data_IF_914571131817
#
_entry.id   IF_914571131817
#
_cell.length_a   1.000
_cell.length_b   1.000
_cell.length_c   1.000
_cell.angle_alpha   90.00
_cell.angle_beta   90.00
_cell.angle_gamma   90.00
#
_symmetry.space_group_name_H-M   'P 1'
#
loop_
_entity.id
_entity.type
_entity.pdbx_description
1 polymer ?
#
# COMPACT_ATOMS: atom_id res chain seq x y z
N UNK A 1 -8.28 -20.86 10.66
CA UNK A 1 -8.57 -20.06 10.10
C UNK A 1 -7.36 -19.45 9.16
N UNK A 2 -7.97 -19.46 7.76
CA UNK A 2 -6.14 -18.70 6.93
C UNK A 2 -6.86 -17.80 5.91
N UNK A 3 -6.24 -16.58 5.88
CA UNK A 3 -6.22 -15.54 4.67
C UNK A 3 -5.81 -15.58 3.69
N UNK A 4 -6.53 -15.33 2.13
CA UNK A 4 -6.00 -15.01 0.94
C UNK A 4 -5.26 -13.51 0.58
N UNK A 5 -4.60 -13.32 0.17
CA UNK A 5 -3.90 -12.19 0.13
C UNK A 5 -4.03 -12.34 -1.14
N UNK A 6 -4.45 -11.32 -1.96
CA UNK A 6 -4.51 -10.68 -3.31
C UNK A 6 -3.60 -10.00 -3.54
N UNK A 7 -2.01 -10.49 -4.01
CA UNK A 7 -1.10 -9.75 -4.68
C UNK A 7 -0.29 -9.58 -5.91
N UNK A 8 -1.19 -10.17 -6.54
CA UNK A 8 -1.09 -10.81 -8.04
C UNK A 8 -0.72 -9.43 -8.99
N UNK A 9 -1.25 -7.98 -8.45
CA UNK A 9 -1.18 -6.78 -9.39
C UNK A 9 -0.49 -6.29 -9.65
N UNK A 10 0.13 -5.89 -11.29
CA UNK A 10 1.20 -5.07 -11.62
C UNK A 10 1.67 -3.79 -11.11
N UNK A 11 0.41 -3.15 -9.73
CA UNK A 11 0.29 -1.78 -9.90
C UNK A 11 1.23 -0.12 -10.47
N UNK A 12 0.27 -0.63 -11.93
CA UNK A 12 0.73 0.06 -13.17
C UNK A 12 0.68 1.63 -12.65
N UNK A 13 -0.86 1.91 -11.45
CA UNK A 13 -1.14 3.45 -11.41
C UNK A 13 0.29 3.64 -10.23
N UNK A 14 0.67 2.90 -9.46
CA UNK A 14 1.95 3.27 -9.23
C UNK A 14 3.26 3.89 -9.70
N UNK A 15 3.73 3.30 -11.43
CA UNK A 15 5.38 3.59 -11.68
C UNK A 15 4.71 5.16 -11.52
N UNK A 16 6.80 4.90 -12.05
CA UNK A 16 7.60 4.23 -12.10
C UNK A 16 8.14 3.29 -10.99
N UNK A 17 7.96 3.89 -9.65
CA UNK A 17 7.93 3.03 -8.53
C UNK A 17 7.64 1.04 -8.58
N UNK A 18 6.66 0.80 -9.19
CA UNK A 18 6.44 -0.48 -9.44
C UNK A 18 7.01 -1.21 -10.18
N UNK A 19 7.93 -0.31 -11.11
CA UNK A 19 8.76 -1.21 -12.56
C UNK A 19 9.71 -2.62 -11.92
N UNK A 20 10.31 -2.19 -10.60
CA UNK A 20 11.15 -2.81 -10.23
C UNK A 20 11.03 -3.27 -8.89
N UNK A 21 10.03 -2.89 -8.04
CA UNK A 21 9.64 -3.25 -6.82
C UNK A 21 7.91 -3.62 -6.74
N UNK A 22 7.53 -4.77 -6.17
CA UNK A 22 6.10 -4.97 -6.37
C UNK A 22 5.37 -4.66 -5.21
N UNK A 23 4.09 -3.98 -5.43
CA UNK A 23 3.22 -3.03 -4.66
C UNK A 23 3.23 -3.30 -3.60
N UNK A 24 3.16 -4.52 -2.74
CA UNK A 24 3.20 -5.56 -1.61
C UNK A 24 4.16 -5.10 -0.96
N UNK A 25 5.23 -4.58 -1.62
CA UNK A 25 6.87 -4.62 -0.99
C UNK A 25 7.38 -3.15 -0.65
N UNK A 26 6.79 -2.33 -1.18
CA UNK A 26 6.89 -0.67 -1.56
C UNK A 26 6.95 -0.29 -0.05
N UNK A 27 8.02 0.56 0.76
CA UNK A 27 8.08 0.68 1.97
C UNK A 27 7.08 1.75 2.74
N UNK A 28 6.59 1.81 3.46
CA UNK A 28 6.28 2.73 4.51
C UNK A 28 7.05 2.60 5.70
N UNK A 29 7.27 3.95 5.94
CA UNK A 29 8.54 4.55 7.10
C UNK A 29 9.16 3.26 6.80
N UNK A 30 9.73 2.66 5.87
CA UNK A 30 11.28 1.67 5.91
C UNK A 30 10.72 0.66 6.00
N UNK A 31 9.71 -0.14 6.06
CA UNK A 31 9.39 -1.04 6.46
C UNK A 31 7.98 -1.38 5.13
N UNK A 32 8.62 -2.84 4.50
CA UNK A 32 7.84 -3.26 3.63
C UNK A 32 6.05 -3.60 3.79
N UNK A 33 5.15 -2.65 3.23
CA UNK A 33 4.17 -2.92 3.16
C UNK A 33 2.81 -3.94 3.86
N UNK A 34 3.67 -5.29 2.97
CA UNK A 34 3.42 -6.77 2.90
C UNK A 34 4.03 -6.97 5.03
N UNK A 35 4.59 -6.58 5.23
CA UNK A 35 5.18 -6.61 6.82
C UNK A 35 4.12 -5.84 7.88
N UNK A 36 2.94 -4.53 7.25
CA UNK A 36 1.94 -4.27 8.24
C UNK A 36 0.96 -5.10 7.78
N UNK A 37 0.16 -5.70 6.63
CA UNK A 37 -0.49 -6.51 6.07
C UNK A 37 -0.37 -7.94 7.10
N UNK A 38 1.02 -8.69 7.01
CA UNK A 38 1.06 -9.47 8.12
C UNK A 38 0.65 -9.21 9.50
N UNK A 39 0.93 -8.40 9.96
CA UNK A 39 0.55 -8.10 11.38
C UNK A 39 -0.79 -7.93 11.15
N UNK A 40 -1.66 -7.10 10.65
CA UNK A 40 -2.92 -7.17 10.62
C UNK A 40 -3.46 -8.43 10.30
N UNK A 41 -3.45 -9.24 9.65
CA UNK A 41 -3.60 -10.93 9.94
C UNK A 41 -3.70 -11.11 10.61
N UNK A 42 -2.61 -11.25 11.48
CA UNK A 42 -1.94 -11.95 12.60
C UNK A 42 -2.88 -11.08 14.01
N UNK A 43 -3.09 -9.94 14.03
CA UNK A 43 -3.83 -9.13 15.09
C UNK A 43 -4.94 -9.24 15.09
N UNK A 44 -5.76 -9.74 14.33
CA UNK A 44 -7.12 -10.48 13.58
C UNK A 44 -7.21 -12.20 14.36
N UNK A 45 -5.97 -12.78 14.42
CA UNK A 45 -6.02 -14.21 14.99
C UNK A 45 -6.40 -15.43 14.37
N UNK A 46 -5.89 -15.08 12.94
CA UNK A 46 -5.18 -15.80 11.97
C UNK A 46 -4.48 -16.84 11.92
N UNK A 47 -4.28 -18.01 11.96
CA UNK A 47 -3.07 -18.97 12.00
C UNK A 47 -1.60 -19.14 10.63
N UNK A 48 -2.11 -18.51 9.09
CA UNK A 48 -1.56 -18.14 8.18
C UNK A 48 -2.16 -17.56 7.26
N UNK A 49 -1.36 -17.33 5.77
CA UNK A 49 -2.05 -16.85 4.77
C UNK A 49 -1.58 -17.52 3.59
N UNK A 50 -2.41 -17.37 2.66
CA UNK A 50 -1.92 -17.74 1.25
C UNK A 50 -2.03 -16.88 0.38
N UNK A 51 -0.59 -16.58 -0.54
CA UNK A 51 -0.12 -15.26 -1.13
C UNK A 51 -0.63 -15.57 -2.60
N UNK A 52 -1.49 -15.18 -3.47
CA UNK A 52 -1.98 -15.09 -4.63
C UNK A 52 -1.17 -14.62 -5.82
N UNK A 53 0.22 -14.69 -6.01
CA UNK A 53 1.20 -14.20 -6.43
C UNK A 53 0.76 -13.91 -8.18
N UNK A 54 1.20 -12.78 -8.87
CA UNK A 54 1.02 -12.62 -10.08
C UNK A 54 2.45 -11.86 -10.62
N UNK A 55 2.39 -10.95 -10.60
CA UNK A 55 3.32 -9.81 -10.89
C UNK A 55 4.48 -10.13 -9.72
N UNK A 56 5.99 -10.05 -10.35
CA UNK A 56 7.20 -10.25 -9.48
C UNK A 56 7.13 -11.04 -8.24
N UNK A 57 6.71 -12.11 -8.17
CA UNK A 57 6.85 -13.04 -6.99
C UNK A 57 7.81 -13.13 -6.10
N UNK A 58 9.19 -13.59 -6.82
CA UNK A 58 10.53 -13.21 -6.05
C UNK A 58 11.31 -12.77 -5.72
N UNK A 59 11.01 -11.43 -5.51
CA UNK A 59 10.84 -10.79 -4.60
C UNK A 59 10.35 -10.60 -3.31
N UNK A 60 9.18 -10.96 -3.15
CA UNK A 60 8.06 -11.04 -2.10
C UNK A 60 8.73 -12.72 -1.63
N UNK A 61 8.82 -13.56 -1.99
CA UNK A 61 9.26 -14.97 -1.86
C UNK A 61 10.25 -14.33 -0.79
N UNK A 62 11.50 -13.91 -1.51
CA UNK A 62 12.45 -13.77 -0.86
C UNK A 62 12.47 -13.06 0.31
N UNK A 63 12.40 -11.73 0.40
CA UNK A 63 11.10 -11.02 1.51
C UNK A 63 10.99 -11.92 2.78
N UNK A 64 9.94 -12.91 2.45
CA UNK A 64 9.43 -13.30 3.64
C UNK A 64 10.54 -14.48 3.79
N UNK A 65 11.05 -15.24 3.25
CA UNK A 65 12.71 -16.25 3.42
C UNK A 65 13.19 -15.25 4.85
N UNK A 66 13.29 -13.89 4.90
CA UNK A 66 13.87 -12.85 5.90
C UNK A 66 13.52 -13.00 6.90
N UNK A 67 12.03 -13.37 7.01
CA UNK A 67 11.04 -13.48 8.43
C UNK A 67 11.11 -14.20 9.80
N UNK A 68 12.35 -14.31 10.28
CA UNK A 68 12.05 -15.15 11.60
C UNK A 68 10.81 -15.05 12.63
N UNK A 69 10.16 -14.31 12.49
CA UNK A 69 8.81 -13.98 13.33
C UNK A 69 7.51 -14.36 13.13
N UNK A 70 7.47 -15.24 11.62
CA UNK A 70 6.49 -16.10 11.46
C UNK A 70 6.56 -17.44 11.25
N UNK A 71 7.26 -17.75 12.66
CA UNK A 71 7.59 -19.21 13.70
C UNK A 71 5.89 -19.85 13.36
N UNK A 72 5.09 -18.86 13.57
CA UNK A 72 3.57 -19.36 13.97
C UNK A 72 2.46 -18.64 13.16
N UNK A 73 3.14 -18.45 12.14
CA UNK A 73 1.80 -18.01 11.20
C UNK A 73 2.79 -18.53 9.90
N UNK A 74 1.65 -19.65 9.49
CA UNK A 74 2.20 -19.97 7.86
C UNK A 74 1.96 -19.09 6.99
N UNK A 75 2.94 -19.21 5.85
CA UNK A 75 2.80 -18.22 4.60
C UNK A 75 2.97 -19.54 3.52
N UNK A 76 1.70 -19.67 2.63
CA UNK A 76 1.88 -20.61 1.09
C UNK A 76 1.84 -19.68 0.57
N UNK A 77 2.05 -19.94 -0.85
CA UNK A 77 2.06 -18.97 -2.17
C UNK A 77 1.48 -20.06 -3.45
N UNK A 78 0.35 -19.34 -3.55
CA UNK A 78 -0.47 -19.62 -4.80
C UNK A 78 -0.48 -18.46 -6.33
N UNK A 79 0.90 -19.58 -6.82
CA UNK A 79 1.58 -18.93 -8.16
C UNK A 79 0.90 -18.70 -9.81
N UNK A 80 0.06 -17.29 -9.94
CA UNK A 80 -0.98 -17.22 -11.12
C UNK A 80 0.27 -17.71 -12.33
N UNK A 81 0.24 -18.66 -13.41
CA UNK A 81 0.66 -18.25 -14.46
C UNK A 81 0.08 -17.46 -15.27
N UNK A 82 -1.04 -16.89 -15.18
CA UNK A 82 -1.39 -15.25 -15.80
C UNK A 82 -2.60 -15.23 -14.99
N UNK A 83 -2.77 -13.75 -15.38
CA UNK A 83 -3.68 -12.64 -14.29
C UNK A 83 -5.32 -13.52 -14.25
N UNK A 84 -5.50 -13.96 -13.44
CA UNK A 84 -6.91 -14.64 -12.82
C UNK A 84 -8.02 -13.76 -12.35
N UNK A 85 -7.79 -12.57 -12.15
CA UNK A 85 -8.68 -11.75 -11.56
C UNK A 85 -8.65 -12.09 -9.96
N UNK A 86 -9.40 -11.13 -9.59
CA UNK A 86 -9.84 -11.29 -7.65
C UNK A 86 -10.15 -12.87 -7.07
N UNK A 87 -11.18 -13.08 -7.97
CA UNK A 87 -12.08 -14.32 -7.30
C UNK A 87 -11.21 -15.90 -7.98
N UNK A 88 -10.21 -15.41 -8.76
CA UNK A 88 -9.67 -16.57 -9.93
C UNK A 88 -8.39 -16.73 -8.82
N UNK A 89 -7.79 -15.57 -8.30
CA UNK A 89 -6.56 -15.59 -7.69
C UNK A 89 -6.99 -16.37 -6.27
N UNK A 90 -8.56 -16.38 -5.74
CA UNK A 90 -8.96 -16.65 -5.03
C UNK A 90 -8.81 -18.41 -4.71
N UNK A 91 -9.52 -18.37 -6.14
CA UNK A 91 -9.40 -19.92 -6.46
C UNK A 91 -8.34 -20.95 -6.66
N UNK A 92 -6.98 -20.09 -6.89
CA UNK A 92 -5.82 -21.03 -7.09
C UNK A 92 -5.08 -20.70 -5.80
N UNK A 93 -5.69 -20.41 -5.03
CA UNK A 93 -5.26 -20.42 -3.83
C UNK A 93 -5.97 -21.61 -2.88
N UNK A 94 -6.85 -22.24 -3.04
CA UNK A 94 -7.73 -23.22 -2.50
C UNK A 94 -7.33 -24.35 -2.26
N UNK A 95 -5.98 -24.76 -3.32
CA UNK A 95 -5.14 -26.43 -2.74
C UNK A 95 -4.35 -25.88 -1.49
N UNK A 96 -4.24 -24.86 -0.69
CA UNK A 96 -3.50 -24.41 0.05
C UNK A 96 -4.60 -24.22 1.42
N UNK A 97 -5.64 -23.95 1.11
CA UNK A 97 -6.41 -23.39 2.40
C UNK A 97 -7.02 -24.79 2.93
N UNK A 98 -7.51 -24.64 4.31
CA UNK A 98 -7.53 -25.73 5.60
C UNK A 98 -9.28 -26.20 5.15
N UNK A 99 -10.06 -25.55 4.42
CA UNK A 99 -11.62 -25.88 3.76
C UNK A 99 -12.72 -25.24 5.05
N UNK A 100 -11.80 -24.57 5.94
CA UNK A 100 -12.61 -23.30 6.58
C UNK A 100 -13.35 -22.08 6.02
N UNK A 101 -14.33 -21.21 7.10
CA UNK A 101 -13.86 -20.28 6.68
C UNK A 101 -12.63 -19.62 6.16
N UNK A 102 -12.73 -18.50 5.28
CA UNK A 102 -11.68 -17.93 5.38
C UNK A 102 -11.71 -16.10 5.06
N UNK A 103 -10.57 -15.65 5.36
CA UNK A 103 -10.17 -14.27 4.90
C UNK A 103 -9.72 -13.92 3.70
N UNK A 104 -10.41 -12.68 3.07
CA UNK A 104 -9.79 -12.41 2.02
C UNK A 104 -9.15 -11.11 2.35
N UNK A 105 -7.92 -10.24 1.87
CA UNK A 105 -7.56 -9.33 1.65
C UNK A 105 -7.08 -8.76 0.59
N UNK A 106 -7.10 -7.68 -0.08
CA UNK A 106 -6.53 -7.00 -1.49
C UNK A 106 -5.34 -6.45 -0.56
N UNK A 107 -4.25 -7.06 -1.29
CA UNK A 107 -2.93 -6.69 -0.91
C UNK A 107 -2.12 -5.18 -1.69
N UNK A 108 -3.20 -4.38 -1.12
CA UNK A 108 -2.95 -2.70 -1.50
C UNK A 108 -3.82 -1.88 -0.38
N UNK A 109 -4.28 -2.65 0.56
CA UNK A 109 -4.84 -1.88 1.60
C UNK A 109 -4.39 -1.86 2.66
N UNK A 110 -3.86 -0.98 3.46
CA UNK A 110 -3.58 -0.74 4.48
C UNK A 110 -4.79 -0.20 5.56
N UNK A 111 -5.22 -0.86 6.81
CA UNK A 111 -6.29 -0.37 7.80
C UNK A 111 -5.38 -0.86 8.88
N UNK A 112 -6.75 -0.36 9.83
CA UNK A 112 -6.79 -0.57 11.32
C UNK A 112 -8.26 -0.68 12.14
N UNK A 113 -8.48 -1.56 11.07
CA UNK A 113 -9.96 -1.80 11.30
C UNK A 113 -9.92 -3.24 12.24
N UNK A 114 -11.01 -3.36 13.07
CA UNK A 114 -10.78 -4.70 13.89
C UNK A 114 -11.14 -5.67 13.01
N UNK A 115 -10.86 -7.21 12.67
CA UNK A 115 -10.50 -8.03 11.51
C UNK A 115 -11.20 -8.98 12.84
N UNK A 116 -11.25 -9.21 14.04
CA UNK A 116 -11.74 -10.11 14.65
C UNK A 116 -13.35 -10.17 15.23
N UNK A 117 -13.56 -8.59 15.39
CA UNK A 117 -14.92 -7.84 14.95
C UNK A 117 -15.89 -8.41 13.87
N UNK A 118 -14.82 -8.28 12.39
CA UNK A 118 -15.59 -8.41 11.07
C UNK A 118 -15.68 -9.94 11.02
N UNK A 119 -15.21 -10.91 11.36
CA UNK A 119 -15.00 -12.28 11.09
C UNK A 119 -16.55 -12.61 12.46
N UNK A 120 -16.61 -12.21 13.72
CA UNK A 120 -17.50 -12.53 14.40
C UNK A 120 -19.01 -12.24 14.04
N UNK A 121 -19.26 -10.94 12.92
CA UNK A 121 -20.37 -10.27 12.43
C UNK A 121 -20.67 -11.33 11.51
N UNK A 122 -19.55 -11.67 10.79
CA UNK A 122 -19.89 -12.89 10.23
C UNK A 122 -20.40 -14.21 10.19
N UNK A 123 -19.80 -14.85 11.70
CA UNK A 123 -20.25 -15.75 12.00
C UNK A 123 -21.73 -15.91 12.82
N UNK A 124 -22.08 -14.75 12.74
CA UNK A 124 -23.21 -14.62 13.88
C UNK A 124 -24.83 -14.24 12.45
N UNK A 125 -24.27 -14.57 11.40
CA UNK A 125 -25.29 -14.34 10.58
C UNK A 125 -25.09 -15.74 9.26
N UNK A 126 -26.47 -15.75 8.63
CA UNK A 126 -26.04 -17.18 7.34
C UNK A 126 -25.64 -16.43 6.29
N UNK A 127 -24.79 -15.56 5.88
CA UNK A 127 -24.30 -14.87 4.90
C UNK A 127 -23.01 -16.10 4.18
N UNK A 128 -22.87 -16.56 2.96
CA UNK A 128 -21.97 -16.63 2.74
C UNK A 128 -20.67 -16.35 2.02
N UNK A 129 -20.73 -14.75 2.19
CA UNK A 129 -19.65 -13.59 2.21
C UNK A 129 -20.22 -12.85 3.15
N UNK A 130 -19.53 -12.03 3.41
CA UNK A 130 -19.39 -10.41 4.55
C UNK A 130 -17.94 -9.21 4.10
N UNK A 131 -18.69 -8.12 3.73
CA UNK A 131 -17.77 -7.57 2.63
C UNK A 131 -17.64 -6.12 3.63
N UNK A 132 -16.45 -5.81 3.79
CA UNK A 132 -16.38 -4.65 4.87
C UNK A 132 -16.10 -3.10 3.80
N UNK A 133 -17.01 -2.44 4.53
CA UNK A 133 -17.11 -0.96 3.85
C UNK A 133 -16.25 -0.13 4.99
N UNK A 134 -16.03 0.89 4.31
CA UNK A 134 -15.48 1.93 4.89
C UNK A 134 -16.22 3.60 4.03
N UNK A 135 -16.18 4.54 4.80
CA UNK A 135 -16.62 5.68 4.34
C UNK A 135 -15.56 6.77 3.92
N UNK A 136 -15.57 7.31 2.67
CA UNK A 136 -14.98 8.26 1.87
C UNK A 136 -15.44 9.35 1.55
N UNK A 137 -14.74 10.24 0.85
CA UNK A 137 -15.26 12.00 0.75
C UNK A 137 -15.89 11.50 -0.86
N UNK A 138 -14.53 10.89 -1.76
CA UNK A 138 -14.98 10.72 -3.24
C UNK A 138 -14.97 9.01 -3.40
N UNK A 139 -15.98 8.76 -3.71
CA UNK A 139 -16.44 7.19 -3.66
C UNK A 139 -15.97 6.93 -5.34
N UNK A 140 -16.02 7.83 -5.92
CA UNK A 140 -15.83 7.35 -7.72
C UNK A 140 -14.22 6.29 -8.05
N UNK A 141 -13.75 6.39 -7.43
CA UNK A 141 -12.58 5.48 -7.08
C UNK A 141 -12.32 4.20 -7.12
N UNK A 142 -13.90 3.80 -6.28
CA UNK A 142 -13.62 2.51 -5.78
C UNK A 142 -15.28 1.90 -6.31
N UNK A 143 -15.16 0.22 -5.32
CA UNK A 143 -16.98 -0.37 -5.36
C UNK A 143 -17.77 0.53 -4.04
N UNK A 144 -18.60 1.55 -4.44
CA UNK A 144 -19.99 1.77 -4.36
C UNK A 144 -20.65 0.55 -3.46
N UNK A 145 -21.16 0.78 -2.08
CA UNK A 145 -22.16 -0.15 -1.97
C UNK A 145 -23.07 0.20 -0.86
N UNK A 146 -24.33 -0.01 -1.56
CA UNK A 146 -25.27 0.20 -0.69
C UNK A 146 -26.06 -1.15 -0.20
N UNK A 147 -26.28 -0.61 1.09
CA UNK A 147 -26.76 -1.31 2.21
C UNK A 147 -28.27 -0.84 2.87
N UNK A 148 -29.12 -2.40 3.09
CA UNK A 148 -30.27 -1.91 4.30
C UNK A 148 -30.09 -1.99 5.44
N UNK A 149 -31.15 -1.90 6.53
CA UNK A 149 -30.87 -1.75 7.84
C UNK A 149 -30.34 -3.13 8.79
N UNK A 150 -30.32 -3.74 7.92
CA UNK A 150 -30.11 -5.18 8.46
C UNK A 150 -28.61 -5.86 7.63
N UNK A 151 -27.77 -4.84 7.13
CA UNK A 151 -26.46 -4.78 6.47
C UNK A 151 -26.74 -5.78 5.29
N UNK A 152 -27.57 -6.13 4.77
CA UNK A 152 -27.33 -6.53 3.85
C UNK A 152 -27.44 -6.19 2.15
N UNK A 153 -26.23 -6.26 1.37
CA UNK A 153 -25.98 -5.48 0.42
C UNK A 153 -27.01 -5.88 -0.91
N UNK A 154 -27.29 -4.23 -1.34
CA UNK A 154 -28.82 -3.80 -2.12
C UNK A 154 -27.99 -3.98 -3.51
N UNK A 155 -26.85 -3.31 -4.08
CA UNK A 155 -26.03 -2.42 -4.85
C UNK A 155 -24.64 -2.66 -4.88
N UNK A 156 -24.31 -3.44 -5.67
CA UNK A 156 -22.48 -2.78 -5.98
C UNK A 156 -22.57 -2.51 -7.22
N UNK A 157 -21.42 -1.37 -7.59
CA UNK A 157 -21.01 -0.98 -8.43
C UNK A 157 -19.54 -0.17 -8.43
N UNK A 158 -18.95 -1.09 -9.28
CA UNK A 158 -17.40 -0.53 -9.58
C UNK A 158 -16.99 0.37 -10.07
N UNK A 159 -16.84 1.49 -9.59
CA UNK A 159 -16.13 3.09 -10.32
C UNK A 159 -17.64 3.51 -11.05
N UNK A 160 -18.65 4.03 -10.13
CA UNK A 160 -19.88 4.38 -10.51
C UNK A 160 -19.75 6.33 -10.85
N UNK A 161 -20.14 6.54 -11.95
CA UNK A 161 -20.36 7.25 -12.81
C UNK A 161 -20.52 8.48 -11.40
N UNK A 162 -20.17 9.93 -11.51
CA UNK A 162 -20.86 10.55 -10.51
C UNK A 162 -22.10 11.01 -10.21
N UNK A 163 -22.90 10.94 -11.11
CA UNK A 163 -24.19 10.90 -11.26
C UNK A 163 -25.27 9.53 -10.68
N UNK A 164 -24.08 8.00 -10.19
CA UNK A 164 -24.52 6.84 -9.79
C UNK A 164 -23.88 6.76 -8.02
N UNK A 165 -23.89 7.83 -7.68
CA UNK A 165 -23.20 8.10 -6.36
C UNK A 165 -24.43 8.38 -5.19
N UNK A 166 -25.01 7.41 -4.78
CA UNK A 166 -25.54 7.55 -3.47
C UNK A 166 -25.50 6.86 -2.08
N UNK A 167 -24.12 6.90 -2.04
CA UNK A 167 -23.88 6.61 -0.84
C UNK A 167 -22.04 6.80 -1.16
N UNK A 168 -21.44 7.04 0.25
CA UNK A 168 -20.24 7.50 0.40
C UNK A 168 -19.29 6.10 0.69
N UNK A 169 -20.40 4.98 1.40
CA UNK A 169 -19.57 3.56 1.60
C UNK A 169 -18.94 2.76 0.71
N UNK A 170 -17.95 2.63 1.06
CA UNK A 170 -17.25 1.84 -0.50
C UNK A 170 -16.10 0.49 0.50
N UNK A 171 -16.23 -0.28 -0.81
CA UNK A 171 -15.52 -2.20 -0.49
C UNK A 171 -14.21 -1.44 -0.15
N UNK A 172 -13.73 -1.95 1.14
CA UNK A 172 -12.68 -1.87 1.65
C UNK A 172 -11.58 -2.60 1.36
N UNK A 173 -11.85 -3.79 0.14
CA UNK A 173 -11.02 -4.67 0.22
C UNK A 173 -10.44 -5.94 0.84
N UNK A 174 -11.41 -5.97 2.47
CA UNK A 174 -11.15 -7.06 2.93
C UNK A 174 -12.78 -8.05 3.16
N UNK A 175 -12.46 -9.45 3.02
CA UNK A 175 -13.84 -10.09 2.86
C UNK A 175 -13.74 -11.20 4.00
N UNK A 176 -14.91 -11.90 4.34
CA UNK A 176 -14.90 -13.38 5.11
C UNK A 176 -16.22 -13.80 4.17
N UNK A 177 -15.38 -15.41 3.84
CA UNK A 177 -16.24 -16.03 2.77
C UNK A 177 -16.31 -17.16 3.54
N UNK A 178 -17.14 -17.46 2.94
CA UNK A 178 -17.14 -19.48 3.63
C UNK A 178 -16.89 -20.00 2.70
N UNK A 179 -16.44 -21.80 2.75
CA UNK A 179 -16.13 -22.25 1.73
C UNK A 179 -16.58 -22.21 0.53
N UNK A 180 -17.97 -22.34 0.21
CA UNK A 180 -18.91 -22.76 -0.67
C UNK A 180 -18.90 -21.65 -1.75
N UNK A 181 -18.29 -20.25 -1.17
CA UNK A 181 -17.78 -19.37 -2.62
C UNK A 181 -17.15 -19.86 -3.46
N UNK A 182 -15.98 -20.84 -3.12
CA UNK A 182 -15.25 -21.28 -4.05
C UNK A 182 -15.69 -22.12 -4.99
N UNK A 183 -16.38 -22.62 -4.58
CA UNK A 183 -17.48 -23.49 -5.47
C UNK A 183 -18.26 -22.73 -6.66
N UNK A 184 -18.64 -21.77 -6.44
CA UNK A 184 -18.93 -20.89 -7.50
C UNK A 184 -18.15 -20.21 -8.05
N UNK A 185 -16.78 -20.27 -7.82
CA UNK A 185 -15.63 -19.82 -9.06
C UNK A 185 -14.73 -20.72 -9.93
N UNK A 186 -15.51 -20.11 -11.28
CA UNK A 186 -14.56 -21.78 -12.22
C UNK A 186 -13.79 -21.60 -12.28
N UNK A 187 -12.12 -22.78 -11.82
CA UNK A 187 -11.30 -22.20 -12.11
C UNK A 187 -10.50 -22.76 -14.05
N UNK A 188 -9.16 -21.95 -13.47
CA UNK A 188 -8.24 -21.62 -14.33
C UNK A 188 -8.65 -20.77 -15.46
N UNK A 189 -9.70 -19.47 -15.17
CA UNK A 189 -10.31 -18.11 -15.99
C UNK A 189 -10.07 -16.85 -15.27
N UNK A 190 -10.41 -16.01 -15.94
CA UNK A 190 -9.91 -14.45 -15.22
C UNK A 190 -11.73 -14.50 -14.35
N UNK A 191 -11.83 -14.25 -13.56
CA UNK A 191 -13.12 -14.01 -12.68
C UNK A 191 -12.94 -12.68 -11.48
N UNK A 192 -13.73 -11.72 -11.25
CA UNK A 192 -13.44 -10.67 -10.65
C UNK A 192 -14.55 -11.06 -9.89
N UNK A 193 -13.71 -10.92 -8.05
CA UNK A 193 -15.50 -11.47 -6.84
C UNK A 193 -16.16 -10.32 -6.80
N UNK A 194 -16.07 -9.12 -7.32
CA UNK A 194 -16.80 -7.51 -7.27
C UNK A 194 -17.54 -7.95 -8.36
N UNK A 195 -17.76 -8.42 -9.72
CA UNK A 195 -18.37 -8.28 -10.65
C UNK A 195 -19.33 -9.53 -11.16
N UNK A 196 -18.80 -10.59 -10.57
CA UNK A 196 -19.20 -12.18 -10.79
C UNK A 196 -19.87 -12.72 -9.87
N UNK A 197 -18.73 -12.93 -8.71
CA UNK A 197 -19.68 -13.40 -7.45
C UNK A 197 -20.43 -12.65 -6.18
N UNK A 198 -20.06 -11.49 -6.60
CA UNK A 198 -21.07 -10.89 -5.14
C UNK A 198 -22.42 -10.27 -5.69
N UNK A 199 -22.46 -10.19 -6.94
CA UNK A 199 -23.79 -9.59 -7.89
C UNK A 199 -24.62 -11.29 -7.26
N UNK A 200 -24.11 -12.62 -7.99
CA UNK A 200 -24.95 -13.73 -7.34
C UNK A 200 -25.20 -13.93 -6.21
N UNK A 201 -24.26 -13.49 -4.75
CA UNK A 201 -24.37 -13.29 -3.75
C UNK A 201 -25.68 -12.45 -2.88
N UNK A 202 -25.53 -11.27 -3.68
CA UNK A 202 -26.42 -10.53 -3.60
C UNK A 202 -28.08 -10.57 -3.74
N UNK A 203 -28.32 -11.09 -5.43
CA UNK A 203 -29.40 -11.86 -5.25
C UNK A 203 -30.00 -12.97 -4.71
N UNK A 204 -28.85 -13.98 -4.36
CA UNK A 204 -29.20 -15.05 -3.22
C UNK A 204 -29.57 -14.22 -1.71
N UNK A 205 -29.38 -13.15 -1.38
CA UNK A 205 -29.94 -12.67 -0.22
C UNK A 205 -28.44 -13.01 0.65
N UNK A 206 -27.41 -13.68 0.21
CA UNK A 206 -26.25 -14.19 1.08
C UNK A 206 -25.22 -13.08 1.05
N UNK A 207 -24.68 -11.85 1.16
CA UNK A 207 -23.78 -11.23 0.63
C UNK A 207 -24.31 -10.02 1.83
N UNK A 208 -23.68 -9.89 3.35
CA UNK A 208 -23.89 -9.21 4.08
C UNK A 208 -22.47 -7.90 3.99
N UNK A 209 -22.35 -6.94 4.44
CA UNK A 209 -21.89 -5.71 4.90
C UNK A 209 -21.39 -5.51 6.42
N UNK A 210 -20.03 -5.48 6.46
CA UNK A 210 -19.62 -4.81 7.87
C UNK A 210 -19.01 -3.57 7.67
N UNK A 211 -19.36 -2.81 8.16
CA UNK A 211 -19.32 -1.23 8.27
C UNK A 211 -18.05 -0.95 9.25
N UNK A 212 -16.66 -0.34 9.33
CA UNK A 212 -16.20 0.31 9.98
C UNK A 212 -15.52 1.64 9.53
N UNK A 213 -15.65 2.65 10.44
CA UNK A 213 -14.77 4.13 11.13
C UNK A 213 -13.39 3.97 11.05
N UNK A 214 -12.48 2.34 11.04
CA UNK A 214 -11.32 2.53 11.38
C UNK A 214 -10.42 2.86 10.30
N UNK A 215 -8.96 3.51 10.11
CA UNK A 215 -8.29 4.07 9.51
C UNK A 215 -8.41 2.88 7.79
N UNK A 216 -8.27 3.42 7.43
CA UNK A 216 -8.42 2.90 5.64
C UNK A 216 -7.83 3.93 4.57
N UNK A 217 -6.85 3.25 4.00
CA UNK A 217 -6.47 3.46 2.74
C UNK A 217 -5.81 2.69 2.05
N UNK A 218 -6.20 2.66 0.35
CA UNK A 218 -5.49 2.12 -0.32
C UNK A 218 -3.88 2.92 -0.80
N UNK A 219 -2.94 1.92 -1.22
CA UNK A 219 -1.99 2.78 -1.82
C UNK A 219 -1.09 2.54 -3.29
N UNK A 220 -2.95 2.65 -3.59
CA UNK A 220 -2.51 1.95 -5.36
C UNK A 220 -2.26 3.26 -6.26
N UNK A 221 -1.35 4.10 -5.88
CA UNK A 221 -1.60 6.06 -6.47
C UNK A 221 -0.04 6.00 -5.61
N UNK A 222 0.44 7.43 -7.05
CA UNK A 222 1.86 8.18 -6.00
C UNK A 222 1.20 8.60 -5.19
N UNK A 223 0.22 9.49 -4.81
CA UNK A 223 -0.94 10.25 -3.89
C UNK A 223 -1.01 9.49 -3.07
N UNK A 224 -2.06 8.14 -2.88
CA UNK A 224 -2.25 7.83 -2.02
C UNK A 224 -1.30 7.09 -1.20
N UNK A 225 -0.09 6.34 -2.01
CA UNK A 225 1.17 5.99 -1.04
C UNK A 225 1.91 6.98 -0.45
N UNK A 226 2.06 8.07 -0.77
CA UNK A 226 2.81 9.54 0.02
C UNK A 226 2.15 9.38 1.34
N UNK A 227 0.44 9.90 1.05
CA UNK A 227 -0.25 10.08 1.93
C UNK A 227 -0.01 8.78 3.17
N UNK A 228 -0.25 7.52 2.44
CA UNK A 228 -0.24 6.30 3.27
C UNK A 228 1.04 6.28 4.41
N UNK A 229 2.27 6.94 3.92
CA UNK A 229 3.56 7.05 4.80
C UNK A 229 3.50 8.01 5.41
N UNK A 230 2.33 9.38 4.97
CA UNK A 230 2.88 10.62 6.12
C UNK A 230 1.82 9.72 7.36
N UNK A 231 0.87 8.58 6.43
CA UNK A 231 -0.49 8.52 8.27
C UNK A 231 0.43 7.61 9.09
N UNK A 232 1.11 7.07 8.58
CA UNK A 232 2.24 5.65 9.41
C UNK A 232 3.14 6.92 10.41
N UNK A 233 4.08 7.72 9.23
CA UNK A 233 4.64 8.66 10.40
C UNK A 233 4.17 9.16 11.17
N UNK A 234 2.98 9.64 11.22
CA UNK A 234 2.09 10.46 12.10
C UNK A 234 1.23 9.60 13.00
N UNK A 235 1.90 8.04 13.34
CA UNK A 235 0.98 7.37 13.75
C UNK A 235 -0.79 6.97 13.75
N UNK A 236 -1.45 7.56 12.68
CA UNK A 236 -2.50 7.36 12.25
C UNK A 236 -3.18 6.47 12.20
N UNK A 237 -2.36 5.32 11.80
CA UNK A 237 -2.70 3.87 11.72
C UNK A 237 -2.52 2.99 12.91
N UNK A 238 -3.43 2.64 13.46
CA UNK A 238 -3.66 2.16 14.75
C UNK A 238 -5.05 2.13 15.29
N UNK A 239 -5.38 1.59 16.30
CA UNK A 239 -6.69 1.45 17.55
C UNK A 239 -6.11 2.98 18.36
N UNK A 240 -5.00 3.79 18.30
CA UNK A 240 -5.04 5.03 19.55
C UNK A 240 -4.63 5.52 18.40
N UNK A 241 -5.18 6.63 17.60
CA UNK A 241 -4.06 7.94 17.35
C UNK A 241 -4.18 8.57 18.76
N UNK A 242 -2.69 8.90 18.23
CA UNK A 242 -1.92 9.35 19.93
C UNK A 242 -2.11 10.90 19.18
N UNK A 243 -2.79 11.86 20.32
CA UNK A 243 -2.36 13.15 19.93
C UNK A 243 -0.75 13.31 20.38
N UNK A 244 -0.17 14.49 19.14
CA UNK A 244 1.05 14.91 19.51
C UNK A 244 2.23 13.84 19.17
N UNK A 245 1.94 13.26 18.12
CA UNK A 245 3.00 12.09 18.16
C UNK A 245 4.68 13.09 17.00
N UNK A 246 5.37 13.02 18.08
CA UNK A 246 6.34 13.49 17.68
C UNK A 246 8.05 12.59 17.28
N UNK A 247 7.31 11.69 16.09
CA UNK A 247 7.93 10.56 15.70
C UNK A 247 9.29 11.06 14.93
N UNK A 248 10.65 10.42 15.96
CA UNK A 248 12.09 10.84 14.73
C UNK A 248 12.76 9.25 15.46
N UNK A 249 12.52 8.58 14.21
CA UNK A 249 13.28 7.34 14.15
C UNK A 249 14.77 7.70 13.46
N UNK A 250 15.82 7.65 14.03
CA UNK A 250 17.34 7.87 13.20
C UNK A 250 18.18 6.65 13.40
N UNK A 251 18.25 5.59 12.33
CA UNK A 251 19.61 4.32 12.97
C UNK A 251 20.85 4.92 13.48
N UNK A 252 21.13 4.31 14.33
CA UNK A 252 22.55 4.64 14.96
C UNK A 252 23.59 4.64 14.16
N UNK A 253 23.35 4.35 12.61
CA UNK A 253 25.09 4.44 11.65
C UNK A 253 24.46 5.44 10.94
N UNK A 254 23.68 6.18 10.90
CA UNK A 254 23.49 7.51 10.52
C UNK A 254 24.19 8.40 10.63
N UNK A 255 25.00 9.06 9.51
CA UNK A 255 26.18 10.04 9.57
C UNK A 255 25.73 11.29 9.44
N UNK A 256 25.44 12.24 10.36
CA UNK A 256 24.74 13.47 10.62
C UNK A 256 25.56 14.88 10.20
N UNK A 257 26.40 15.59 9.59
CA UNK A 257 26.85 16.91 9.49
C UNK A 257 26.57 18.36 10.59
N UNK A 258 27.14 19.18 10.69
CA UNK A 258 26.91 19.76 11.05
C UNK A 258 25.84 21.39 10.68
N UNK A 259 24.77 21.48 12.19
CA UNK A 259 23.60 22.08 11.91
C UNK A 259 22.60 21.60 11.04
N UNK A 260 22.72 20.58 10.88
CA UNK A 260 21.35 19.39 10.33
C UNK A 260 20.58 19.79 11.14
N UNK A 261 19.17 19.98 10.35
CA UNK A 261 17.63 20.09 10.96
C UNK A 261 16.63 19.04 10.93
N UNK A 262 16.52 18.45 11.70
CA UNK A 262 15.99 17.08 11.53
C UNK A 262 14.27 17.36 12.02
N UNK A 263 13.23 17.58 11.40
CA UNK A 263 11.65 18.17 12.11
C UNK A 263 10.48 17.01 11.89
N UNK A 264 10.27 16.44 12.79
CA UNK A 264 9.16 15.61 12.97
C UNK A 264 7.96 15.85 12.31
N UNK A 265 7.26 14.26 12.15
CA UNK A 265 8.00 13.16 12.18
C UNK A 265 8.61 12.47 10.95
N UNK A 266 9.72 11.95 11.56
CA UNK A 266 10.65 11.33 10.08
C UNK A 266 11.38 10.22 10.77
N UNK A 267 11.56 9.44 9.24
CA UNK A 267 12.32 8.27 9.58
C UNK A 267 13.53 8.39 8.84
N UNK A 268 14.93 7.81 9.25
CA UNK A 268 16.20 7.48 8.69
C UNK A 268 16.62 5.96 8.98
N UNK A 269 16.66 5.28 7.81
CA UNK A 269 17.31 4.35 8.04
C UNK A 269 18.66 4.02 8.05
N UNK A 270 19.12 2.76 8.16
CA UNK A 270 20.99 2.51 8.14
C UNK A 270 21.39 3.48 7.19
N UNK A 271 22.86 3.55 7.21
CA UNK A 271 24.07 3.48 6.46
C UNK A 271 24.05 4.92 5.88
N UNK A 272 22.42 5.97 5.86
CA UNK A 272 22.45 7.62 5.51
C UNK A 272 23.91 8.18 5.89
N UNK A 273 23.82 9.12 4.81
CA UNK A 273 24.76 10.22 5.00
C UNK A 273 24.17 11.65 4.70
N UNK A 274 23.87 12.57 5.99
CA UNK A 274 23.11 13.84 5.99
C UNK A 274 24.54 15.00 5.48
N UNK A 275 24.64 15.69 5.26
CA UNK A 275 25.68 16.50 5.21
C UNK A 275 24.98 17.79 5.80
N UNK A 276 26.27 19.06 6.00
CA UNK A 276 25.98 20.33 6.73
C UNK A 276 25.18 21.11 6.53
N UNK A 277 24.39 21.71 7.21
CA UNK A 277 22.95 22.50 6.59
C UNK A 277 21.92 22.02 6.26
N UNK A 278 22.10 20.20 6.03
CA UNK A 278 20.74 19.65 5.72
C UNK A 278 19.50 20.07 6.45
N UNK A 279 18.40 19.87 5.80
CA UNK A 279 17.21 19.79 6.48
C UNK A 279 16.11 18.84 5.86
N UNK A 280 15.55 17.66 6.98
CA UNK A 280 14.91 17.07 6.69
C UNK A 280 13.69 17.29 7.17
N UNK A 281 12.68 16.94 7.09
CA UNK A 281 11.15 16.78 8.13
C UNK A 281 10.23 16.84 6.91
N UNK A 282 8.85 17.33 7.74
CA UNK A 282 7.42 17.11 7.18
C UNK A 282 7.46 15.87 7.03
N UNK A 283 7.15 15.05 7.78
CA UNK A 283 7.01 13.48 7.25
C UNK A 283 7.92 12.84 6.16
N UNK A 284 9.06 12.93 6.28
CA UNK A 284 9.75 12.71 5.55
C UNK A 284 10.54 10.91 5.83
N UNK A 285 10.31 10.00 4.69
CA UNK A 285 10.87 8.50 4.80
C UNK A 285 12.32 8.82 4.07
N UNK A 286 13.60 8.34 4.54
CA UNK A 286 14.98 7.94 3.75
C UNK A 286 15.16 6.81 4.29
N UNK A 287 15.48 5.86 3.11
CA UNK A 287 15.56 4.33 2.86
C UNK A 287 17.03 4.36 3.28
N UNK A 288 17.34 3.25 3.24
CA UNK A 288 19.08 2.61 3.36
C UNK A 288 19.76 3.32 2.24
N UNK A 289 20.95 3.93 3.42
CA UNK A 289 22.14 4.48 2.27
C UNK A 289 21.55 5.67 1.53
N UNK A 290 21.00 6.41 1.78
CA UNK A 290 20.35 7.61 1.28
C UNK A 290 21.72 8.55 1.42
N UNK A 291 21.53 9.61 0.65
CA UNK A 291 22.57 10.60 0.76
C UNK A 291 22.19 11.88 0.41
N UNK A 292 22.36 12.78 1.16
CA UNK A 292 21.85 14.28 1.64
C UNK A 292 22.85 15.61 0.86
N UNK A 293 22.84 16.26 0.54
CA UNK A 293 24.27 16.92 0.39
C UNK A 293 24.11 18.42 1.17
N UNK A 294 25.27 19.31 1.46
CA UNK A 294 24.90 20.53 2.21
C UNK A 294 23.30 21.22 1.35
N UNK A 295 23.03 21.55 2.88
CA UNK A 295 22.00 22.89 2.56
C UNK A 295 20.75 22.10 1.97
N UNK A 296 20.85 21.04 1.52
CA UNK A 296 19.78 19.98 0.58
C UNK A 296 18.60 20.38 1.55
N UNK A 297 17.00 19.97 0.97
CA UNK A 297 15.75 20.10 1.78
C UNK A 297 15.08 19.06 1.20
N UNK A 298 14.83 18.19 2.06
CA UNK A 298 13.79 17.05 1.82
C UNK A 298 12.58 17.07 2.74
N UNK A 299 11.59 17.07 2.41
CA UNK A 299 9.81 17.54 3.06
C UNK A 299 8.96 16.85 2.68
N UNK A 300 8.44 15.98 3.45
CA UNK A 300 6.74 15.50 3.01
C UNK A 300 7.49 14.53 1.82
N UNK A 301 8.63 13.79 1.90
CA UNK A 301 8.43 12.85 0.76
C UNK A 301 9.58 11.76 1.27
N UNK A 302 9.19 11.10 0.23
CA UNK A 302 9.67 9.12 0.48
C UNK A 302 10.98 8.95 -0.65
N UNK A 303 12.24 9.02 0.27
CA UNK A 303 12.97 8.32 -0.49
C UNK A 303 13.52 7.24 -0.50
N UNK A 304 13.70 6.83 -1.72
CA UNK A 304 14.03 5.11 -1.37
C UNK A 304 15.54 4.55 -1.31
N UNK A 305 15.78 3.44 -1.09
CA UNK A 305 17.45 3.14 -0.52
C UNK A 305 18.58 3.25 -1.57
N UNK A 306 19.82 4.09 -1.57
CA UNK A 306 20.65 4.88 -2.19
C UNK A 306 19.90 6.30 -3.27
N UNK A 307 18.96 6.54 -2.58
CA UNK A 307 18.41 7.89 -3.56
C UNK A 307 19.38 9.03 -3.04
N UNK A 308 19.58 9.94 -3.92
CA UNK A 308 20.86 10.83 -3.71
C UNK A 308 20.21 12.01 -4.21
N UNK A 309 20.03 13.04 -3.15
CA UNK A 309 19.90 14.53 -3.15
C UNK A 309 21.23 15.80 -3.23
N UNK A 310 21.43 16.13 -4.02
CA UNK A 310 22.83 16.83 -4.19
C UNK A 310 22.75 18.12 -3.29
N UNK A 311 23.79 18.98 -3.21
CA UNK A 311 23.86 20.28 -2.64
C UNK A 311 23.03 21.24 -3.14
N UNK A 312 22.33 22.23 -1.92
CA UNK A 312 20.97 23.03 -2.23
C UNK A 312 19.93 22.44 -3.42
N UNK A 313 19.72 21.34 -3.32
CA UNK A 313 18.73 20.32 -4.41
C UNK A 313 17.34 20.64 -3.01
N UNK A 314 16.40 20.98 -3.32
CA UNK A 314 14.72 20.60 -2.63
C UNK A 314 13.91 19.43 -2.98
N UNK A 315 13.62 18.87 -2.36
CA UNK A 315 13.02 17.51 -3.12
C UNK A 315 11.65 17.59 -1.26
N UNK A 316 10.37 18.41 -2.16
CA UNK A 316 9.17 18.76 -1.58
C UNK A 316 7.98 17.41 -2.42
N UNK A 317 7.32 16.84 -1.23
CA UNK A 317 6.10 16.25 -1.49
C UNK A 317 5.62 15.20 -2.56
N UNK A 318 7.33 14.08 -2.69
CA UNK A 318 7.65 13.95 -3.92
C UNK A 318 8.10 12.04 -3.14
N UNK A 319 8.03 11.47 -4.66
CA UNK A 319 8.84 10.18 -4.45
C UNK A 319 10.24 10.06 -5.55
N UNK A 320 11.26 9.46 -4.12
CA UNK A 320 12.53 9.17 -5.32
C UNK A 320 12.49 7.45 -5.03
N UNK A 321 12.53 6.76 -6.37
CA UNK A 321 12.39 5.38 -6.56
C UNK A 321 14.46 5.04 -6.14
N UNK A 322 14.56 3.75 -5.73
CA UNK A 322 16.07 2.97 -5.41
C UNK A 322 17.00 3.69 -6.48
N UNK A 323 18.10 4.71 -5.66
CA UNK A 323 19.38 4.79 -6.58
C UNK A 323 18.98 5.90 -7.93
N UNK A 324 17.82 6.89 -7.58
CA UNK A 324 17.44 8.36 -8.16
C UNK A 324 18.43 9.15 -7.22
N UNK A 325 18.53 10.21 -8.09
CA UNK A 325 19.12 11.00 -7.89
C UNK A 325 19.08 12.71 -8.63
N UNK A 326 18.98 13.62 -7.71
CA UNK A 326 19.05 14.61 -8.01
C UNK A 326 19.50 15.78 -7.94
N UNK A 327 20.34 16.26 -8.71
CA UNK A 327 21.84 17.22 -9.16
C UNK A 327 21.80 18.62 -8.33
N UNK A 328 22.84 19.38 -8.06
CA UNK A 328 22.76 20.93 -7.68
C UNK A 328 21.64 21.25 -7.35
N UNK A 329 21.27 22.26 -6.62
CA UNK A 329 19.97 23.28 -6.83
C UNK A 329 19.23 22.95 -7.79
N UNK A 330 18.21 21.62 -7.99
CA UNK A 330 17.35 21.37 -8.55
C UNK A 330 16.39 21.32 -7.49
N UNK A 331 15.23 21.45 -8.09
CA UNK A 331 13.94 21.22 -6.59
C UNK A 331 12.87 20.27 -7.52
N UNK A 332 12.37 19.33 -6.65
CA UNK A 332 11.69 18.20 -7.11
C UNK A 332 10.32 18.75 -6.18
N UNK A 333 9.30 18.87 -6.83
CA UNK A 333 8.06 19.05 -5.60
C UNK A 333 6.86 18.74 -6.41
N UNK A 334 5.82 18.49 -6.00
CA UNK A 334 4.30 18.73 -6.36
C UNK A 334 4.01 17.06 -7.28
N UNK A 335 4.48 16.31 -5.91
CA UNK A 335 3.99 14.83 -6.16
C UNK A 335 5.02 14.20 -7.43
N UNK A 336 5.99 14.79 -7.69
CA UNK A 336 7.02 14.66 -8.87
C UNK A 336 7.48 13.10 -7.95
N UNK A 337 7.78 11.79 -9.19
CA UNK A 337 8.03 10.36 -9.12
C UNK A 337 8.94 10.35 -9.43
N UNK A 338 10.08 10.03 -9.53
CA UNK A 338 11.82 9.66 -9.90
C UNK A 338 11.67 7.97 -9.88
N UNK A 339 12.18 7.42 -10.97
CA UNK A 339 12.17 5.96 -10.93
C UNK A 339 13.60 5.89 -10.43
N UNK A 340 13.90 4.12 -10.56
CA UNK A 340 15.07 3.76 -9.74
C UNK A 340 16.16 4.11 -10.70
N UNK A 341 17.67 4.94 -9.90
CA UNK A 341 18.69 4.26 -11.16
C UNK A 341 18.28 6.39 -11.79
N UNK A 342 17.08 6.88 -12.08
CA UNK A 342 17.42 7.56 -12.59
C UNK A 342 17.93 9.08 -12.14
N UNK A 343 18.32 10.34 -13.24
CA UNK A 343 19.42 11.07 -12.59
C UNK A 343 18.75 12.67 -13.27
N UNK A 344 18.25 13.25 -12.72
CA UNK A 344 17.95 14.82 -12.78
C UNK A 344 18.89 15.77 -12.49
N UNK A 345 19.62 16.13 -13.56
CA UNK A 345 20.86 17.33 -13.97
C UNK A 345 20.78 18.15 -12.58
N UNK A 346 21.75 18.87 -12.52
CA UNK A 346 21.66 20.12 -12.15
C UNK A 346 20.62 21.39 -12.18
N UNK A 347 19.90 22.00 -11.47
CA UNK A 347 19.45 23.55 -11.59
C UNK A 347 17.92 22.58 -12.67
N UNK A 348 17.35 21.47 -12.74
CA UNK A 348 16.18 21.33 -13.29
C UNK A 348 15.40 21.68 -12.17
N UNK A 349 14.10 22.12 -12.60
CA UNK A 349 12.43 22.15 -11.92
C UNK A 349 11.88 21.12 -12.21
N UNK A 350 11.28 20.25 -11.27
CA UNK A 350 10.61 19.21 -11.78
C UNK A 350 8.80 19.60 -11.29
N UNK A 351 8.08 19.57 -11.48
CA UNK A 351 6.45 19.79 -10.36
C UNK A 351 5.45 19.25 -11.49
N UNK A 352 4.32 19.55 -10.86
CA UNK A 352 2.56 18.92 -11.37
C UNK A 352 3.03 17.54 -11.49
N UNK A 353 3.45 16.55 -10.98
CA UNK A 353 2.96 15.27 -11.40
C UNK A 353 3.88 14.65 -11.77
N UNK A 354 5.37 15.08 -12.31
CA UNK A 354 6.07 14.60 -13.32
C UNK A 354 6.36 13.16 -13.09
N UNK A 355 6.37 12.08 -14.11
CA UNK A 355 6.80 11.15 -13.38
C UNK A 355 8.18 11.11 -14.59
N UNK A 356 9.19 10.36 -14.27
CA UNK A 356 10.37 9.89 -14.58
C UNK A 356 10.78 8.62 -14.50
N UNK A 357 10.81 8.10 -15.75
CA UNK A 357 11.03 6.40 -15.87
C UNK A 357 12.46 5.82 -14.93
N UNK A 358 12.67 4.75 -14.91
CA UNK A 358 14.16 4.08 -14.43
C UNK A 358 15.07 4.45 -15.47
N UNK A 359 16.37 4.70 -15.03
CA UNK A 359 17.78 4.87 -15.53
C UNK A 359 17.52 6.03 -16.42
N UNK A 360 16.07 7.35 -16.67
CA UNK A 360 16.08 8.09 -17.44
C UNK A 360 17.45 9.09 -17.02
N UNK A 361 18.08 10.02 -17.58
CA UNK A 361 18.76 11.38 -17.37
C UNK A 361 18.21 12.22 -18.07
N UNK A 362 17.98 13.11 -17.26
CA UNK A 362 17.54 14.37 -17.46
C UNK A 362 18.76 15.47 -17.61
N UNK A 363 18.87 16.03 -18.42
CA UNK A 363 20.11 17.06 -19.04
C UNK A 363 20.11 18.32 -17.97
N UNK A 364 21.37 18.88 -17.35
CA UNK A 364 21.08 20.03 -16.26
C UNK A 364 20.49 21.06 -17.11
N UNK A 365 19.70 21.73 -16.25
CA UNK A 365 18.94 22.96 -16.84
C UNK A 365 17.92 23.05 -18.27
N UNK A 366 17.16 21.47 -18.00
CA UNK A 366 16.80 21.22 -19.22
C UNK A 366 15.19 21.83 -19.09
N UNK A 367 14.97 21.34 -17.69
CA UNK A 367 13.45 21.79 -17.51
C UNK A 367 13.07 22.60 -16.59
N UNK A 368 12.55 23.16 -16.36
CA UNK A 368 11.70 24.32 -15.47
C UNK A 368 10.18 24.51 -15.86
N UNK A 369 9.70 23.51 -15.11
CA UNK A 369 8.13 23.62 -15.05
C UNK A 369 7.21 24.74 -13.59
#
# INVERSE_FOLDING_TARGET
>A
MQAVVLVGGQGTRLRPVTYDIPKSLVPLRNRPFMGYMLDFLRGGGLNGAVLSLGYLPDPIQAYLCTKQDLVEFSVDYAVEDRALGTAGGIKNAEQYLDGDTLVVVNGDVLTGMDLEKAIQVHKASDALATITLTSVEDPTAYGLVEVDHEMLVRRFIEKPAADEVTTNLVNAGVYVLEPEVLDMIPAGREVSIEREIFPELQESGRLRAHVTSSYWRDIGTPRSYLAASHDVLSGAVGSAAREEFEYLEVDSSVELGKNVKLLPPVSIAEGCRISDLATIGGRSSLGKGCVVGEGAVVEGSILLDGAEVEAGAIVRGSIMGPRARVGNASIVRGLSVLGAGCVVGEGNVLDQGIRVNPGVVVSPRSLRF
#
